data_IF_888970206723
#
_entry.id   IF_888970206723
#
_cell.length_a   1.000
_cell.length_b   1.000
_cell.length_c   1.000
_cell.angle_alpha   90.00
_cell.angle_beta   90.00
_cell.angle_gamma   90.00
#
_symmetry.space_group_name_H-M   'P 1'
#
loop_
_entity.id
_entity.type
_entity.pdbx_description
1 polymer ?
#
# COMPACT_ATOMS: atom_id res chain seq x y z
N UNK A 1 -8.79 -10.87 6.38
CA UNK A 1 -7.71 -11.50 6.06
C UNK A 1 -6.30 -10.55 5.73
N UNK A 2 -4.78 -11.06 5.98
CA UNK A 2 -4.07 -10.00 5.77
C UNK A 2 -3.91 -9.56 7.38
N UNK A 3 -3.50 -10.16 8.51
CA UNK A 3 -3.21 -9.82 9.54
C UNK A 3 -1.49 -9.28 9.63
N UNK A 4 -0.69 -9.39 9.10
CA UNK A 4 0.63 -9.02 8.74
C UNK A 4 0.44 -7.88 8.26
N UNK A 5 -0.33 -7.42 7.61
CA UNK A 5 -0.40 -6.14 6.64
C UNK A 5 -1.55 -5.23 7.40
N UNK A 6 -2.40 -5.74 8.57
CA UNK A 6 -3.19 -4.56 8.86
C UNK A 6 -2.54 -4.24 10.33
N UNK A 7 -1.58 -4.96 11.28
CA UNK A 7 -0.99 -4.52 12.30
C UNK A 7 0.12 -3.68 12.04
N UNK A 8 0.72 -4.31 10.54
CA UNK A 8 1.79 -3.26 10.27
C UNK A 8 1.03 -1.73 9.69
N UNK A 9 0.30 -1.62 9.01
CA UNK A 9 -0.26 -0.36 9.15
C UNK A 9 -1.11 0.54 10.46
N UNK A 10 -1.43 -0.14 11.20
CA UNK A 10 -2.04 0.13 12.66
C UNK A 10 -1.01 0.70 13.02
N UNK A 11 0.21 0.07 12.71
CA UNK A 11 1.55 0.54 14.29
C UNK A 11 2.20 1.91 13.55
N UNK A 12 2.42 2.10 12.03
CA UNK A 12 2.13 3.19 11.25
C UNK A 12 1.66 4.47 11.68
N UNK A 13 -0.11 4.40 12.04
CA UNK A 13 -1.00 5.06 12.26
C UNK A 13 -0.81 5.65 13.87
N UNK A 14 0.07 4.37 14.64
CA UNK A 14 -0.16 4.29 16.25
C UNK A 14 1.05 5.78 16.70
N UNK A 15 2.19 5.25 15.79
CA UNK A 15 2.86 5.84 15.36
C UNK A 15 3.42 7.61 15.28
N UNK A 16 1.70 7.64 14.62
CA UNK A 16 1.86 8.68 13.80
C UNK A 16 2.82 8.80 12.81
N UNK A 17 3.69 7.93 12.20
CA UNK A 17 4.28 7.84 10.92
C UNK A 17 3.32 8.60 9.45
N UNK A 18 2.12 8.74 9.29
CA UNK A 18 1.31 8.82 8.62
C UNK A 18 1.03 10.45 8.57
N UNK A 19 1.61 10.74 9.99
CA UNK A 19 1.71 12.26 9.92
C UNK A 19 2.26 13.24 8.90
N UNK A 20 1.65 14.21 8.56
CA UNK A 20 2.53 14.95 7.33
C UNK A 20 2.70 14.26 6.62
N UNK A 21 1.96 13.28 5.69
CA UNK A 21 2.88 12.38 4.86
C UNK A 21 1.43 12.78 3.10
N UNK A 22 1.89 12.29 2.12
CA UNK A 22 1.01 13.08 1.09
C UNK A 22 0.40 11.99 0.56
N UNK A 23 -0.42 11.91 -0.72
CA UNK A 23 -0.95 11.44 -1.69
C UNK A 23 0.24 11.31 -2.90
N UNK A 24 1.01 11.40 -2.64
CA UNK A 24 2.31 11.69 -3.73
C UNK A 24 2.05 11.44 -5.08
N UNK A 25 1.10 10.43 -5.26
CA UNK A 25 0.90 9.83 -6.67
C UNK A 25 -0.75 9.65 -6.76
N UNK A 26 -1.77 10.30 -7.51
CA UNK A 26 -2.77 10.27 -7.61
C UNK A 26 -2.94 9.62 -9.44
N UNK A 27 -3.34 8.71 -10.06
CA UNK A 27 -3.96 8.67 -11.45
C UNK A 27 -5.15 8.34 -11.86
N UNK A 28 -5.94 9.22 -12.40
CA UNK A 28 -7.54 9.14 -12.82
C UNK A 28 -7.57 7.76 -13.36
N UNK A 29 -8.93 7.49 -12.53
CA UNK A 29 -9.40 6.19 -12.83
C UNK A 29 -8.71 4.30 -12.64
N UNK A 30 -7.63 4.81 -11.45
CA UNK A 30 -6.76 3.82 -11.53
C UNK A 30 -6.68 3.89 -10.06
N UNK A 31 -5.93 4.87 -9.24
CA UNK A 31 -5.41 4.58 -8.00
C UNK A 31 -4.82 5.92 -7.31
N UNK A 32 -5.12 5.99 -6.19
CA UNK A 32 -4.38 7.21 -5.39
C UNK A 32 -3.53 6.16 -4.49
N UNK A 33 -1.92 6.95 -4.26
CA UNK A 33 -0.80 6.53 -3.57
C UNK A 33 -0.39 7.48 -2.22
N UNK A 34 -0.45 6.65 -1.49
CA UNK A 34 0.17 7.71 -0.24
C UNK A 34 1.60 7.20 0.82
N UNK A 35 0.89 7.72 2.51
CA UNK A 35 2.38 7.37 3.20
C UNK A 35 3.66 6.73 3.28
N UNK A 36 4.41 7.36 2.08
CA UNK A 36 5.56 7.21 2.00
C UNK A 36 6.61 8.70 1.88
N UNK A 37 6.15 9.86 1.73
CA UNK A 37 6.45 11.47 1.45
C UNK A 37 6.35 12.17 1.77
N UNK A 38 6.81 13.31 2.59
CA UNK A 38 6.16 14.26 3.02
C UNK A 38 5.79 15.33 2.24
N UNK A 39 5.06 16.96 2.37
CA UNK A 39 4.85 18.25 1.55
C UNK A 39 6.02 18.40 0.55
N UNK A 40 7.28 18.31 1.04
CA UNK A 40 8.21 18.46 0.36
C UNK A 40 8.68 16.90 -0.28
N UNK A 41 8.28 16.28 -0.39
CA UNK A 41 8.81 15.24 -0.92
C UNK A 41 9.73 14.38 -0.98
N UNK A 42 9.78 14.23 0.08
CA UNK A 42 11.25 13.85 1.20
C UNK A 42 10.46 12.47 1.38
N UNK A 43 11.17 11.37 1.22
CA UNK A 43 10.84 9.97 1.78
C UNK A 43 11.28 9.67 3.15
N UNK A 44 9.91 9.50 3.96
CA UNK A 44 10.13 8.90 5.15
C UNK A 44 10.46 7.78 5.24
N UNK A 45 11.81 7.55 6.79
CA UNK A 45 12.39 6.18 6.91
C UNK A 45 11.47 4.69 6.95
N UNK A 46 10.95 4.00 6.00
CA UNK A 46 9.96 3.00 6.75
C UNK A 46 10.80 2.16 8.00
N UNK A 47 10.32 1.21 8.33
CA UNK A 47 9.95 0.14 9.23
C UNK A 47 10.35 -0.88 8.09
N UNK A 48 11.00 -2.12 8.81
CA UNK A 48 11.66 -3.20 7.94
C UNK A 48 10.21 -3.73 7.07
N UNK A 49 10.21 -4.32 5.37
CA UNK A 49 8.97 -5.07 5.19
C UNK A 49 8.28 -6.28 5.59
N UNK A 50 7.18 -5.99 5.07
CA UNK A 50 6.39 -7.20 5.44
C UNK A 50 6.21 -8.37 4.08
N UNK A 51 5.97 -9.66 4.45
CA UNK A 51 5.40 -10.75 3.58
C UNK A 51 4.12 -10.01 3.10
N UNK A 52 4.06 -10.41 1.81
CA UNK A 52 3.17 -10.42 1.08
C UNK A 52 1.38 -11.49 1.18
N UNK A 53 0.80 -10.93 1.68
CA UNK A 53 -0.88 -11.09 2.02
C UNK A 53 -1.72 -11.19 1.03
N UNK A 54 -1.35 -10.85 -0.55
CA UNK A 54 -2.57 -10.70 -1.79
C UNK A 54 -3.04 -12.14 -2.29
N UNK A 55 -2.75 -13.33 -1.85
CA UNK A 55 -3.09 -14.42 -1.59
C UNK A 55 -4.53 -14.86 -0.86
N UNK A 56 -4.88 -13.76 0.18
CA UNK A 56 -6.31 -14.03 0.61
C UNK A 56 -7.63 -14.24 0.32
N UNK A 57 -7.37 -14.06 -1.08
CA UNK A 57 -9.01 -13.95 -1.77
C UNK A 57 -9.11 -12.42 -1.98
N UNK A 58 -8.62 -11.44 -1.33
CA UNK A 58 -9.37 -10.15 -1.48
C UNK A 58 -9.07 -9.49 -2.92
N UNK A 59 -10.04 -8.62 -3.60
CA UNK A 59 -9.60 -8.13 -4.97
C UNK A 59 -9.44 -6.47 -5.08
N UNK A 60 -8.82 -6.33 -5.83
CA UNK A 60 -8.47 -5.00 -5.56
C UNK A 60 -10.08 -3.86 -6.77
N UNK A 61 -10.66 -4.18 -6.13
CA UNK A 61 -12.19 -3.62 -6.69
C UNK A 61 -12.27 -1.98 -6.10
N UNK A 62 -12.97 -1.40 -6.61
CA UNK A 62 -13.07 0.15 -5.80
C UNK A 62 -13.61 0.36 -4.39
N UNK A 63 -12.33 1.11 -4.09
CA UNK A 63 -12.90 1.01 -2.57
C UNK A 63 -12.41 0.42 -1.54
N UNK A 64 -11.02 -0.56 -2.13
CA UNK A 64 -10.10 -1.12 -1.45
C UNK A 64 -8.71 -0.52 -0.88
N UNK A 65 -8.31 -0.96 0.02
CA UNK A 65 -6.83 -0.50 0.66
C UNK A 65 -6.14 -1.67 0.50
N UNK A 66 -4.74 -1.47 -0.11
CA UNK A 66 -3.55 -2.64 -0.27
C UNK A 66 -2.32 -1.54 -0.38
N UNK A 67 -1.67 -2.56 0.15
CA UNK A 67 -0.41 -2.43 0.16
C UNK A 67 0.52 -2.23 -1.20
N UNK A 68 1.04 -0.95 -1.66
CA UNK A 68 2.32 -0.56 -2.40
C UNK A 68 3.92 -1.36 -1.79
N UNK A 69 4.40 -1.71 -3.02
CA UNK A 69 5.90 -2.63 -3.04
C UNK A 69 6.49 -2.46 -3.96
N UNK A 70 7.73 -2.56 -4.33
CA UNK A 70 8.61 -2.97 -5.29
C UNK A 70 7.99 -4.21 -5.98
N UNK A 71 9.37 -4.27 -7.56
CA UNK A 71 9.07 -5.40 -7.71
C UNK A 71 9.08 -6.67 -7.14
N UNK A 72 9.79 -6.67 -5.68
CA UNK A 72 9.90 -7.65 -4.66
C UNK A 72 8.88 -7.90 -4.19
N UNK A 73 7.91 -9.06 -4.00
CA UNK A 73 6.62 -9.28 -3.62
C UNK A 73 6.50 -8.89 -2.27
N UNK A 74 7.49 -9.10 -1.41
CA UNK A 74 7.77 -9.00 0.14
C UNK A 74 8.54 -7.63 0.43
N UNK A 75 8.50 -6.85 -0.58
CA UNK A 75 9.09 -4.97 -0.15
C UNK A 75 7.88 -4.52 0.29
N UNK A 76 6.75 -4.56 0.99
CA UNK A 76 5.72 -3.83 0.85
C UNK A 76 6.02 -2.98 2.09
N UNK A 77 5.77 -2.14 2.36
CA UNK A 77 6.41 -1.14 3.77
C UNK A 77 5.61 -0.33 4.52
N UNK A 78 5.76 0.94 4.59
CA UNK A 78 4.47 2.06 4.52
C UNK A 78 3.24 2.73 3.54
N UNK A 79 4.01 2.59 2.43
CA UNK A 79 3.32 2.89 1.11
C UNK A 79 1.86 2.05 0.87
N UNK A 80 0.69 2.52 1.07
CA UNK A 80 -0.80 2.31 0.44
C UNK A 80 -1.26 2.59 -0.67
N UNK A 81 -2.11 2.16 -1.41
CA UNK A 81 -3.05 2.73 -1.94
C UNK A 81 -4.69 2.34 -1.74
N UNK A 82 -5.09 3.12 -2.55
CA UNK A 82 -6.71 3.28 -2.47
C UNK A 82 -7.06 3.41 -3.95
N UNK A 83 -8.22 2.21 -4.31
CA UNK A 83 -8.33 1.72 -5.53
C UNK A 83 -9.68 3.02 -6.02
N UNK A 84 -9.97 3.34 -7.01
CA UNK A 84 -10.50 4.05 -7.25
C UNK A 84 -11.50 3.59 -8.81
N UNK A 85 -11.43 2.70 -8.94
CA UNK A 85 -11.80 1.88 -9.76
C UNK A 85 -11.75 0.12 -9.74
N UNK A 86 -11.92 -0.59 -10.25
CA UNK A 86 -11.81 -2.26 -10.39
C UNK A 86 -10.71 -2.12 -10.96
N UNK A 87 -9.46 -2.96 -10.39
CA UNK A 87 -7.84 -2.85 -11.04
C UNK A 87 -7.63 -4.57 -10.61
N UNK A 88 -8.21 -5.27 -11.84
CA UNK A 88 -8.24 -6.70 -11.54
C UNK A 88 -6.87 -7.28 -11.78
N UNK A 89 -5.73 -6.47 -12.21
CA UNK A 89 -4.81 -6.72 -12.93
C UNK A 89 -3.57 -6.64 -11.82
N UNK A 90 -4.34 -5.83 -10.74
CA UNK A 90 -3.48 -6.14 -9.07
C UNK A 90 -3.63 -7.30 -8.52
N UNK A 91 -4.53 -7.87 -8.82
CA UNK A 91 -4.75 -9.24 -8.13
C UNK A 91 -3.71 -10.57 -7.78
N UNK A 92 -3.89 -11.20 -6.84
CA UNK A 92 -2.66 -12.43 -6.80
C UNK A 92 -2.96 -13.05 -7.64
N UNK A 93 -1.62 -13.34 -8.29
CA UNK A 93 -1.86 -14.46 -9.93
C UNK A 93 -0.93 -14.42 -10.36
N UNK A 94 -0.83 -14.52 -12.08
CA UNK A 94 0.48 -15.12 -12.43
C UNK A 94 1.39 -13.59 -12.82
N UNK A 95 1.34 -12.75 -12.45
CA UNK A 95 2.41 -11.65 -12.18
C UNK A 95 2.62 -11.65 -10.97
N UNK A 96 2.45 -12.00 -9.99
CA UNK A 96 3.49 -11.82 -8.62
C UNK A 96 4.87 -12.15 -8.87
N UNK A 97 5.44 -11.88 -10.28
CA UNK A 97 7.33 -11.95 -9.93
C UNK A 97 7.85 -11.14 -8.20
#
# INVERSE_FOLDING_TARGET
KAPVSVQNFVDYVNSGFYNNTTFHRVIPGFMIQGGGFTEQMQQKKPNPPIKNEADNGLRNTRGTIAMARTADKDSATSQFFINVADNAFLDHGQRDF
#
